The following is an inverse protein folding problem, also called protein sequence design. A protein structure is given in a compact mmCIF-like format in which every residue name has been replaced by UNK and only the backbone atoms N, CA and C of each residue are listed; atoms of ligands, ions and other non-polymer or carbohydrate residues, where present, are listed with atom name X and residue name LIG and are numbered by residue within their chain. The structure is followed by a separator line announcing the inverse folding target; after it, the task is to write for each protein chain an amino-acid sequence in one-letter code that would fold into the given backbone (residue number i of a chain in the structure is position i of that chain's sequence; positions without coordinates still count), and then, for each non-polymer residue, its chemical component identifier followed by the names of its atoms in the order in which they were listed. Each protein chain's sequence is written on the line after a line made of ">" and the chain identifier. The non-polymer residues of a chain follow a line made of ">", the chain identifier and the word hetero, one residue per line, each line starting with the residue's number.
data_IF_083463350171
#
_entry.id   IF_083463350171
#
_cell.length_a   1.000
_cell.length_b   1.000
_cell.length_c   1.000
_cell.angle_alpha   90.00
_cell.angle_beta   90.00
_cell.angle_gamma   90.00
#
_symmetry.space_group_name_H-M   'P 1'
#
loop_
_entity.id
_entity.type
_entity.pdbx_description
1 polymer ?
#
# COMPACT_ATOMS: atom_id res chain seq x y z
N UNK A 1 11.48 24.93 -13.97
CA UNK A 1 10.77 23.73 -13.68
C UNK A 1 10.99 23.42 -12.25
N UNK A 2 10.02 23.01 -11.78
CA UNK A 2 10.55 23.09 -10.20
C UNK A 2 11.21 21.13 -9.61
N UNK A 3 12.06 20.56 -9.67
CA UNK A 3 12.25 19.53 -9.19
C UNK A 3 11.74 18.67 -8.38
N UNK A 4 11.38 17.32 -8.40
CA UNK A 4 10.44 16.66 -7.53
C UNK A 4 11.32 15.67 -7.26
N UNK A 5 11.40 15.31 -5.82
CA UNK A 5 11.66 14.24 -4.98
C UNK A 5 10.43 13.16 -4.10
N UNK A 6 10.16 11.88 -4.54
CA UNK A 6 9.30 11.62 -3.64
C UNK A 6 10.20 10.93 -2.56
N UNK A 7 9.10 10.85 -1.46
CA UNK A 7 9.61 9.91 -0.06
C UNK A 7 9.59 8.44 -0.80
N UNK A 8 8.65 8.17 -1.10
CA UNK A 8 8.57 6.25 -1.87
C UNK A 8 9.97 6.14 -2.52
N UNK A 9 10.50 6.85 -3.43
CA UNK A 9 11.64 6.85 -4.20
C UNK A 9 12.69 6.37 -3.52
N UNK A 10 13.01 7.30 -2.17
CA UNK A 10 13.74 7.30 -1.19
C UNK A 10 13.69 5.59 -0.57
N UNK A 11 12.55 5.25 -0.10
CA UNK A 11 12.07 4.37 0.40
C UNK A 11 12.66 2.93 -0.45
N UNK A 12 12.16 2.72 -1.66
CA UNK A 12 13.04 1.79 -2.53
C UNK A 12 14.26 1.74 -2.58
N UNK A 13 15.24 2.80 -2.27
CA UNK A 13 16.72 2.89 -2.50
C UNK A 13 17.25 1.78 -1.21
N UNK A 14 18.49 1.06 -1.18
CA UNK A 14 19.22 0.52 -0.56
C UNK A 14 19.97 1.63 0.67
N UNK A 15 20.75 0.84 1.49
CA UNK A 15 21.00 1.75 2.61
C UNK A 15 22.21 1.93 1.70
N UNK A 16 22.79 1.49 0.79
CA UNK A 16 24.45 2.01 0.45
C UNK A 16 23.94 2.88 -0.78
N UNK A 17 22.82 2.83 -1.64
CA UNK A 17 22.60 3.96 -2.42
C UNK A 17 22.29 5.36 -1.54
N UNK A 18 21.49 4.97 -0.52
CA UNK A 18 20.97 6.55 0.34
C UNK A 18 21.91 6.96 0.94
N UNK A 19 23.39 6.41 1.31
CA UNK A 19 24.80 6.55 1.98
C UNK A 19 25.54 7.55 0.92
N UNK A 20 25.52 7.06 -0.49
CA UNK A 20 26.10 7.61 -1.54
C UNK A 20 25.24 9.14 -1.62
N UNK A 21 24.15 9.04 -1.61
CA UNK A 21 23.02 10.32 -2.14
C UNK A 21 23.85 11.25 -0.95
N UNK A 22 23.87 10.96 0.46
CA UNK A 22 23.85 11.84 1.35
C UNK A 22 25.47 12.15 1.19
N UNK A 23 25.96 11.01 0.97
CA UNK A 23 27.40 11.99 0.75
C UNK A 23 28.02 13.03 -0.48
N UNK A 24 27.24 12.28 -1.37
CA UNK A 24 27.18 13.50 -2.79
C UNK A 24 26.54 15.00 -2.49
N UNK A 25 25.40 15.16 -1.14
CA UNK A 25 24.94 16.18 -0.59
C UNK A 25 25.49 16.86 0.35
N UNK A 26 26.87 16.02 0.51
CA UNK A 26 27.67 16.91 1.63
C UNK A 26 27.16 16.75 2.94
N UNK A 27 25.97 15.90 3.33
CA UNK A 27 25.29 15.79 4.61
C UNK A 27 26.61 15.27 5.48
N UNK A 28 26.56 15.97 6.96
CA UNK A 28 27.77 15.30 7.84
C UNK A 28 27.10 14.18 8.78
N UNK A 29 27.68 13.29 9.01
CA UNK A 29 27.82 11.95 9.57
C UNK A 29 26.87 10.88 8.95
N UNK A 30 26.53 11.10 7.83
CA UNK A 30 25.77 10.49 7.20
C UNK A 30 25.92 8.62 7.12
N UNK A 31 27.09 8.29 7.39
CA UNK A 31 27.70 6.73 7.60
C UNK A 31 27.23 6.59 8.96
N UNK A 32 26.87 7.18 10.35
CA UNK A 32 26.53 6.89 11.64
C UNK A 32 24.81 7.13 11.34
N UNK A 33 24.19 7.41 10.10
CA UNK A 33 22.70 7.58 10.54
C UNK A 33 22.03 6.23 10.11
N UNK A 34 20.98 6.01 10.95
CA UNK A 34 19.66 5.06 10.49
C UNK A 34 19.39 5.45 9.09
N UNK A 35 18.59 4.27 8.37
CA UNK A 35 18.22 4.25 6.93
C UNK A 35 17.13 6.01 6.72
N UNK A 36 16.05 5.71 7.80
CA UNK A 36 15.33 6.80 7.80
C UNK A 36 15.54 8.41 8.36
N UNK A 37 17.14 8.26 9.31
CA UNK A 37 17.89 9.40 9.59
C UNK A 37 18.45 10.04 8.00
N UNK A 38 18.76 9.04 7.52
CA UNK A 38 19.53 9.34 6.27
C UNK A 38 18.29 10.34 5.15
N UNK A 39 17.24 9.29 4.76
CA UNK A 39 16.12 10.11 3.88
C UNK A 39 15.74 11.01 4.83
N UNK A 40 15.56 11.69 5.55
CA UNK A 40 14.94 12.84 6.18
C UNK A 40 16.02 13.90 6.20
N UNK A 41 17.25 13.62 6.30
CA UNK A 41 18.37 14.50 5.73
C UNK A 41 18.61 14.87 4.11
N UNK A 42 18.39 13.91 3.43
CA UNK A 42 18.47 13.52 2.04
C UNK A 42 17.03 15.00 1.33
N UNK A 43 15.93 14.65 2.00
CA UNK A 43 14.99 15.18 1.73
C UNK A 43 15.49 17.22 2.06
N UNK A 44 15.45 16.90 3.14
CA UNK A 44 15.70 18.27 3.87
C UNK A 44 16.37 19.02 3.30
N UNK A 45 18.07 18.76 2.61
CA UNK A 45 18.89 19.24 1.94
C UNK A 45 18.13 19.70 0.36
N UNK A 46 17.49 18.59 0.12
CA UNK A 46 16.30 18.86 -1.71
C UNK A 46 15.39 20.00 -1.43
N UNK A 47 15.23 20.25 -0.66
CA UNK A 47 13.68 21.30 0.25
C UNK A 47 14.49 22.32 -0.05
N UNK A 48 15.83 22.51 0.65
CA UNK A 48 16.25 23.73 1.07
C UNK A 48 16.88 24.16 -0.64
N UNK A 49 17.40 23.18 -1.59
CA UNK A 49 18.13 23.56 -3.12
C UNK A 49 16.69 24.28 -3.62
N UNK A 50 15.07 24.21 -3.09
CA UNK A 50 13.94 24.40 -3.62
C UNK A 50 13.25 23.34 -4.72
N UNK A 51 13.32 22.35 -4.00
CA UNK A 51 12.72 20.46 -5.08
C UNK A 51 11.64 20.53 -3.95
N UNK A 52 10.38 20.65 -4.82
CA UNK A 52 9.25 20.19 -4.03
C UNK A 52 9.19 18.77 -3.86
N UNK A 53 9.24 17.75 -2.57
CA UNK A 53 9.11 17.05 -1.65
C UNK A 53 7.78 16.02 -2.02
N UNK A 54 7.72 15.03 -2.42
CA UNK A 54 6.54 14.45 -2.82
C UNK A 54 5.99 13.51 -1.63
N UNK A 55 4.74 13.37 -1.11
CA UNK A 55 4.91 11.55 -0.36
C UNK A 55 3.37 11.13 -0.81
N UNK A 56 3.37 9.90 -0.16
CA UNK A 56 1.58 8.83 -0.93
C UNK A 56 1.74 8.23 0.64
N UNK A 57 0.50 8.00 0.97
CA UNK A 57 0.17 6.60 2.01
C UNK A 57 -1.36 6.75 2.00
N UNK A 58 -1.79 5.78 2.58
CA UNK A 58 -3.12 5.35 2.95
C UNK A 58 -3.31 6.18 4.35
N UNK A 59 -4.15 6.56 4.47
CA UNK A 59 -5.15 7.86 5.60
C UNK A 59 -5.30 6.81 7.13
N UNK A 60 -4.96 6.64 8.11
CA UNK A 60 -5.59 6.31 9.04
C UNK A 60 -6.09 7.96 9.96
N UNK A 61 -7.19 7.50 10.02
CA UNK A 61 -7.39 8.68 11.04
C UNK A 61 -7.69 7.97 12.31
N UNK A 62 -6.69 9.05 13.63
CA UNK A 62 -7.04 8.52 14.67
C UNK A 62 -8.10 9.64 15.78
N UNK A 63 -8.63 9.00 16.91
CA UNK A 63 -9.31 9.24 17.46
C UNK A 63 -9.59 10.87 18.00
N UNK A 64 -8.54 11.52 17.99
CA UNK A 64 -8.33 13.30 17.98
C UNK A 64 -8.40 13.78 16.92
N UNK A 65 -9.08 13.42 15.92
CA UNK A 65 -9.21 13.88 13.87
C UNK A 65 -7.93 14.28 13.64
N UNK A 66 -7.13 14.04 13.85
CA UNK A 66 -5.84 13.98 12.80
C UNK A 66 -5.28 12.46 12.74
N UNK A 67 -4.85 12.34 11.62
CA UNK A 67 -4.43 11.13 10.99
C UNK A 67 -2.65 11.06 10.36
N UNK A 68 -2.44 9.62 9.89
CA UNK A 68 -1.05 9.53 9.48
C UNK A 68 -1.11 8.68 8.18
N UNK A 69 -0.93 9.64 7.17
CA UNK A 69 -0.35 8.26 5.93
C UNK A 69 0.03 7.17 6.45
N UNK A 70 0.23 5.90 6.41
CA UNK A 70 0.55 4.90 6.29
C UNK A 70 1.23 4.29 4.92
N UNK A 71 2.64 3.63 5.29
CA UNK A 71 3.07 2.66 4.01
C UNK A 71 2.30 1.90 3.91
N UNK A 72 2.28 1.28 2.53
CA UNK A 72 1.72 0.08 1.96
C UNK A 72 3.03 -1.13 2.64
N UNK A 73 4.35 -0.49 2.17
CA UNK A 73 5.93 -1.11 2.38
C UNK A 73 5.91 -1.58 3.92
N UNK A 74 5.53 -0.76 4.84
CA UNK A 74 5.52 -1.50 5.99
C UNK A 74 4.12 -2.08 6.52
N UNK A 75 3.40 -2.43 5.95
CA UNK A 75 1.97 -3.03 5.91
C UNK A 75 1.27 -2.65 6.63
N UNK A 76 0.79 -1.10 6.26
CA UNK A 76 0.35 0.21 7.22
C UNK A 76 0.51 -0.28 8.95
N UNK A 77 1.91 -0.31 9.14
CA UNK A 77 2.45 -0.04 10.17
C UNK A 77 2.53 1.02 10.62
N UNK A 78 2.28 1.48 11.69
CA UNK A 78 3.01 2.69 12.49
C UNK A 78 4.76 2.99 12.59
N UNK A 79 5.13 4.08 11.43
CA UNK A 79 6.56 3.96 11.09
C UNK A 79 7.10 5.69 11.52
N UNK A 80 7.86 5.80 11.61
CA UNK A 80 8.32 7.10 12.37
C UNK A 80 8.48 7.60 10.87
N UNK A 81 8.59 7.38 10.11
CA UNK A 81 8.34 7.75 8.18
C UNK A 81 6.89 7.56 8.14
N UNK A 82 6.25 8.19 8.72
CA UNK A 82 4.39 8.32 8.47
C UNK A 82 4.01 9.85 8.22
N UNK A 83 3.64 10.46 7.50
CA UNK A 83 2.73 11.54 6.69
C UNK A 83 1.88 12.64 7.92
N UNK A 84 2.17 13.16 8.93
CA UNK A 84 1.41 13.78 9.32
C UNK A 84 -0.05 14.24 8.38
N UNK A 85 -1.02 14.21 8.81
CA UNK A 85 -2.49 14.77 8.27
C UNK A 85 -3.22 15.82 9.22
N UNK A 86 -3.48 17.24 9.17
CA UNK A 86 -4.05 17.88 10.30
C UNK A 86 -5.76 17.62 9.96
N UNK A 87 -6.35 17.71 11.60
CA UNK A 87 -7.43 17.33 10.94
C UNK A 87 -8.30 18.24 10.41
N UNK A 88 -8.00 19.98 9.98
CA UNK A 88 -8.21 20.99 9.00
C UNK A 88 -8.12 19.90 7.74
N UNK A 89 -7.38 19.82 7.33
CA UNK A 89 -7.24 19.34 5.81
C UNK A 89 -7.82 17.94 5.51
N UNK A 90 -8.34 17.00 6.55
CA UNK A 90 -8.71 15.96 6.64
C UNK A 90 -10.29 16.05 6.52
N UNK A 91 -10.71 17.37 7.10
CA UNK A 91 -12.57 18.16 7.04
C UNK A 91 -12.50 18.71 5.67
N UNK A 92 -11.51 19.19 5.35
CA UNK A 92 -11.50 20.23 4.18
C UNK A 92 -11.72 19.64 3.13
N UNK A 93 -11.44 18.17 2.84
CA UNK A 93 -11.27 17.11 1.65
C UNK A 93 -12.57 16.18 1.55
N UNK A 94 -12.96 16.04 3.47
CA UNK A 94 -13.72 14.80 3.38
C UNK A 94 -13.36 13.57 3.40
N UNK A 95 -11.70 13.57 3.92
CA UNK A 95 -10.85 12.17 3.93
C UNK A 95 -11.74 11.35 5.12
N UNK A 96 -11.15 10.27 4.99
CA UNK A 96 -11.86 9.14 5.58
C UNK A 96 -10.66 8.03 5.99
N UNK A 97 -10.22 6.83 7.13
CA UNK A 97 -9.64 5.58 7.00
C UNK A 97 -9.73 5.23 5.68
N UNK A 98 -8.59 4.74 5.19
CA UNK A 98 -8.40 4.29 3.75
C UNK A 98 -8.31 4.96 2.81
N UNK A 99 -8.63 6.12 2.69
CA UNK A 99 -8.26 7.02 1.69
C UNK A 99 -6.88 6.82 0.99
N UNK A 100 -6.65 6.62 0.15
CA UNK A 100 -4.80 6.68 -0.14
C UNK A 100 -4.80 8.26 -1.23
N UNK A 101 -3.82 9.07 0.04
CA UNK A 101 -3.44 10.55 -0.32
C UNK A 101 -2.22 10.65 -0.74
N UNK A 102 -1.83 11.11 -2.03
CA UNK A 102 -0.72 11.82 -2.85
C UNK A 102 -0.78 13.11 -2.84
N UNK A 103 0.68 13.98 -2.73
CA UNK A 103 0.61 15.27 -2.15
C UNK A 103 2.01 15.60 -2.01
N UNK A 104 2.16 16.90 -1.90
CA UNK A 104 3.53 17.75 -1.20
C UNK A 104 3.53 17.51 0.22
N UNK A 105 4.48 17.39 0.54
CA UNK A 105 5.15 17.40 2.19
C UNK A 105 6.01 18.39 2.68
N UNK A 106 6.21 18.69 3.85
CA UNK A 106 7.38 19.14 4.38
C UNK A 106 7.46 18.51 5.08
N UNK A 107 9.79 18.35 5.82
CA UNK A 107 10.17 18.11 6.64
C UNK A 107 9.43 18.47 7.97
N UNK A 108 9.67 17.64 9.15
CA UNK A 108 9.30 18.48 10.78
C UNK A 108 10.20 19.31 10.96
N UNK A 109 9.50 20.50 11.49
CA UNK A 109 10.57 21.88 12.28
C UNK A 109 11.60 21.04 13.53
N UNK A 110 11.76 22.10 14.54
CA UNK A 110 12.71 21.74 15.18
C UNK A 110 11.92 21.18 16.72
N UNK A 111 10.39 20.98 16.29
CA UNK A 111 10.17 20.41 17.38
C UNK A 111 8.82 19.58 17.35
N UNK A 112 8.71 18.66 16.17
CA UNK A 112 8.16 18.17 15.26
C UNK A 112 8.85 16.77 15.08
N UNK A 113 8.17 15.77 15.09
CA UNK A 113 8.41 14.00 14.68
C UNK A 113 8.61 13.57 13.57
N UNK A 114 7.29 14.13 12.43
CA UNK A 114 6.92 13.74 11.56
C UNK A 114 6.30 14.23 10.56
N UNK A 115 6.64 13.95 9.04
CA UNK A 115 6.49 15.18 7.91
C UNK A 115 5.01 15.35 7.69
N UNK A 116 4.87 16.48 7.36
CA UNK A 116 3.27 17.11 7.20
C UNK A 116 3.23 16.87 5.76
N UNK A 117 1.86 16.71 5.65
CA UNK A 117 1.38 17.07 3.73
C UNK A 117 0.81 18.56 4.19
N UNK A 118 1.43 19.12 3.13
CA UNK A 118 0.91 20.40 2.95
C UNK A 118 0.31 20.85 1.64
N UNK A 119 -0.09 20.07 0.93
CA UNK A 119 -0.57 20.56 -0.25
C UNK A 119 -1.34 18.89 -1.05
N UNK A 120 -2.80 18.66 -0.98
CA UNK A 120 -3.01 17.54 -1.34
C UNK A 120 -3.52 17.50 -3.08
N UNK A 121 -2.91 16.52 -3.67
CA UNK A 121 -2.62 16.70 -5.09
C UNK A 121 -3.85 15.63 -5.44
N UNK A 122 -3.90 14.00 -5.02
CA UNK A 122 -4.82 13.58 -5.71
C UNK A 122 -5.53 12.52 -4.25
N UNK A 123 -6.46 12.03 -4.31
CA UNK A 123 -7.23 11.16 -3.63
C UNK A 123 -7.37 9.97 -4.45
N UNK A 124 -7.67 8.93 -3.80
CA UNK A 124 -7.46 7.46 -4.40
C UNK A 124 -7.32 7.86 -5.96
N UNK A 125 -6.06 7.90 -6.38
CA UNK A 125 -5.85 8.45 -7.50
C UNK A 125 -6.35 9.11 -8.79
N UNK A 126 -7.12 10.03 -7.74
CA UNK A 126 -8.27 10.95 -8.43
C UNK A 126 -7.85 12.16 -7.81
N UNK A 127 -8.75 13.40 -9.06
CA UNK A 127 -8.32 14.89 -8.91
C UNK A 127 -9.45 15.09 -6.94
N UNK A 128 -8.66 16.05 -6.19
CA UNK A 128 -8.88 16.04 -4.99
C UNK A 128 -10.74 16.51 -5.17
N UNK A 129 -10.99 16.93 -6.15
CA UNK A 129 -11.93 17.81 -6.08
C UNK A 129 -13.40 16.59 -6.50
N UNK A 130 -13.22 15.77 -7.51
CA UNK A 130 -13.81 14.70 -7.61
C UNK A 130 -13.96 13.66 -6.20
N UNK A 131 -13.35 13.64 -5.25
CA UNK A 131 -13.56 12.62 -4.61
C UNK A 131 -14.33 13.51 -3.49
N UNK A 132 -14.49 14.75 -3.29
CA UNK A 132 -15.68 15.22 -2.53
C UNK A 132 -17.45 15.10 -2.75
N UNK A 133 -17.46 14.40 -3.90
CA UNK A 133 -18.60 13.59 -4.60
C UNK A 133 -19.00 12.56 -4.29
N UNK A 134 -18.33 11.59 -3.85
CA UNK A 134 -18.08 9.78 -3.52
C UNK A 134 -19.55 9.63 -2.44
N UNK A 135 -20.04 9.11 -3.46
CA UNK A 135 -20.77 8.20 -2.04
C UNK A 135 -20.14 6.81 -1.27
N UNK A 136 -20.92 7.01 0.00
CA UNK A 136 -20.31 6.11 1.04
C UNK A 136 -21.02 4.93 0.56
N UNK A 137 -19.42 4.01 0.41
CA UNK A 137 -19.37 2.64 0.41
C UNK A 137 -20.55 1.74 0.85
N UNK A 138 -20.99 2.36 2.42
CA UNK A 138 -22.63 1.59 2.72
C UNK A 138 -23.88 1.82 2.05
N UNK A 139 -23.92 3.24 1.45
CA UNK A 139 -25.39 3.51 0.64
C UNK A 139 -25.51 3.03 -0.78
N UNK A 140 -23.65 2.45 -1.18
CA UNK A 140 -24.50 1.38 -2.47
C UNK A 140 -25.28 0.53 -2.47
N UNK A 141 -25.90 0.00 -3.57
CA UNK A 141 -26.97 -1.16 -3.35
C UNK A 141 -26.19 -2.15 -3.94
N UNK A 142 -25.93 -3.55 -3.07
CA UNK A 142 -25.75 -4.87 -2.92
C UNK A 142 -26.04 -5.61 -4.09
N UNK A 143 -25.23 -5.55 -5.26
CA UNK A 143 -25.73 -6.77 -6.15
C UNK A 143 -25.05 -7.74 -6.86
N UNK A 144 -25.58 -8.86 -6.70
CA UNK A 144 -24.90 -10.03 -7.35
C UNK A 144 -23.77 -10.13 -8.81
N UNK A 145 -22.62 -10.49 -8.52
CA UNK A 145 -21.69 -10.12 -9.53
C UNK A 145 -21.95 -10.55 -11.08
N UNK A 146 -22.33 -9.24 -11.97
CA UNK A 146 -22.74 -9.31 -13.56
C UNK A 146 -21.77 -9.89 -14.44
N UNK A 147 -20.13 -9.20 -13.99
CA UNK A 147 -19.30 -9.55 -14.74
C UNK A 147 -18.45 -10.77 -14.45
N UNK A 148 -17.85 -11.55 -14.98
CA UNK A 148 -17.14 -12.88 -14.72
C UNK A 148 -15.52 -12.35 -14.78
N UNK A 149 -14.71 -13.14 -13.51
CA UNK A 149 -13.49 -12.84 -14.01
C UNK A 149 -13.01 -14.42 -14.24
N UNK A 150 -12.52 -14.14 -15.61
CA UNK A 150 -12.28 -15.30 -16.14
C UNK A 150 -10.51 -15.55 -15.65
N UNK A 151 -10.54 -16.66 -15.11
CA UNK A 151 -9.15 -17.14 -14.33
C UNK A 151 -8.51 -18.24 -15.26
N UNK A 152 -8.65 -18.76 -16.29
CA UNK A 152 -7.80 -19.75 -17.36
C UNK A 152 -7.02 -18.93 -18.28
N UNK A 153 -5.66 -18.56 -18.58
CA UNK A 153 -4.72 -18.19 -19.13
C UNK A 153 -4.56 -18.97 -20.55
N UNK A 154 -4.36 -18.09 -21.23
CA UNK A 154 -4.26 -19.12 -22.64
C UNK A 154 -2.80 -18.91 -22.94
N UNK A 155 -2.45 -19.92 -21.85
CA UNK A 155 -0.50 -20.11 -22.21
C UNK A 155 -0.95 -22.09 -22.24
N UNK A 156 -0.45 -22.68 -23.04
CA UNK A 156 -0.53 -23.78 -23.70
C UNK A 156 0.53 -24.94 -22.77
N UNK A 157 1.72 -23.83 -22.23
CA UNK A 157 3.07 -24.62 -21.81
C UNK A 157 2.28 -24.48 -19.97
N UNK A 158 1.10 -23.87 -19.81
CA UNK A 158 0.97 -23.94 -18.44
C UNK A 158 0.13 -25.27 -18.26
N UNK A 159 0.58 -26.28 -17.15
CA UNK A 159 0.69 -27.63 -16.45
C UNK A 159 0.05 -27.75 -15.38
N UNK A 160 -0.17 -26.54 -14.72
CA UNK A 160 -1.60 -26.12 -13.67
C UNK A 160 -3.39 -26.17 -14.56
N UNK A 161 -3.96 -26.58 -13.99
CA UNK A 161 -5.14 -27.04 -14.55
C UNK A 161 -6.34 -26.02 -13.60
N UNK A 162 -5.87 -25.84 -12.54
CA UNK A 162 -6.69 -25.38 -11.46
C UNK A 162 -7.22 -24.00 -12.25
N UNK A 163 -7.11 -23.09 -12.68
CA UNK A 163 -7.92 -22.11 -13.07
C UNK A 163 -8.76 -22.76 -13.76
N UNK A 164 -8.10 -23.32 -14.57
CA UNK A 164 -9.87 -24.00 -15.53
C UNK A 164 -10.81 -24.16 -14.86
N UNK A 165 -10.54 -25.19 -13.63
CA UNK A 165 -11.30 -26.05 -13.48
C UNK A 165 -11.86 -24.92 -12.07
N UNK A 166 -11.73 -24.26 -11.60
CA UNK A 166 -12.69 -22.84 -10.79
C UNK A 166 -13.54 -22.18 -12.01
N UNK A 167 -12.85 -22.15 -13.21
CA UNK A 167 -13.59 -21.68 -14.33
C UNK A 167 -15.38 -22.62 -14.70
N UNK A 168 -14.93 -23.88 -14.55
CA UNK A 168 -15.55 -25.19 -14.93
C UNK A 168 -16.61 -25.12 -13.48
N UNK A 169 -16.14 -25.14 -12.41
CA UNK A 169 -17.04 -25.84 -10.83
C UNK A 169 -17.27 -24.60 -10.62
N UNK A 170 -16.95 -23.51 -10.02
CA UNK A 170 -17.07 -22.63 -9.19
C UNK A 170 -15.94 -21.16 -9.49
N UNK A 171 -17.02 -20.47 -10.94
CA UNK A 171 -16.66 -19.71 -11.79
C UNK A 171 -16.70 -18.08 -10.50
N UNK A 172 -15.62 -17.05 -10.80
CA UNK A 172 -15.42 -16.36 -10.04
C UNK A 172 -16.37 -14.78 -10.69
N UNK A 173 -16.78 -14.32 -9.56
CA UNK A 173 -16.89 -12.95 -10.26
C UNK A 173 -16.76 -11.26 -9.76
N UNK A 174 -17.08 -10.38 -10.36
CA UNK A 174 -16.49 -8.94 -9.88
C UNK A 174 -17.76 -8.18 -8.47
N UNK A 175 -17.00 -8.74 -7.30
CA UNK A 175 -18.53 -8.71 -6.18
C UNK A 175 -18.25 -9.88 -5.56
N UNK A 176 -17.47 -10.92 -6.20
CA UNK A 176 -18.11 -12.17 -5.39
C UNK A 176 -17.15 -12.51 -3.90
N UNK A 177 -17.60 -13.13 -3.29
CA UNK A 177 -17.24 -13.40 -1.93
C UNK A 177 -17.61 -15.28 -2.06
N UNK A 178 -15.99 -15.35 -1.89
CA UNK A 178 -15.78 -17.02 -2.01
C UNK A 178 -14.94 -17.36 -0.49
N UNK A 179 -15.05 -18.83 -0.57
CA UNK A 179 -14.01 -19.36 0.74
C UNK A 179 -13.74 -20.70 -0.10
N UNK A 180 -12.00 -20.80 -0.11
CA UNK A 180 -11.34 -22.25 -0.10
C UNK A 180 -11.51 -23.12 1.04
N UNK A 181 -11.83 -24.13 0.90
CA UNK A 181 -12.03 -24.93 2.19
C UNK A 181 -10.97 -25.64 2.01
N UNK A 182 -9.82 -25.99 2.64
CA UNK A 182 -8.36 -26.91 2.35
C UNK A 182 -8.20 -27.65 3.51
N UNK A 183 -7.58 -29.07 3.86
CA UNK A 183 -7.28 -29.17 5.01
C UNK A 183 -5.28 -28.69 4.69
N UNK A 184 -4.61 -28.99 5.94
CA UNK A 184 -3.43 -28.59 6.14
C UNK A 184 -2.64 -29.39 4.97
N UNK A 185 -1.63 -28.46 3.74
CA UNK A 185 -0.33 -29.55 3.03
C UNK A 185 -1.33 -29.71 1.90
N UNK A 186 -2.86 -29.27 1.47
CA UNK A 186 -3.34 -29.76 0.08
C UNK A 186 -3.39 -28.68 -1.30
N UNK A 187 -2.43 -27.71 -1.13
CA UNK A 187 -1.79 -26.47 -2.19
C UNK A 187 -2.74 -25.49 -2.15
N UNK A 188 -3.45 -25.40 -0.98
CA UNK A 188 -4.20 -23.95 -0.12
C UNK A 188 -2.96 -22.30 -1.28
N UNK A 189 -1.75 -22.76 -0.55
CA UNK A 189 -1.28 -21.47 -1.45
C UNK A 189 -0.54 -21.29 -3.01
N UNK A 190 -0.27 -22.40 -3.17
CA UNK A 190 -0.66 -22.20 -4.76
C UNK A 190 -1.69 -22.24 -4.96
N UNK A 191 -2.90 -22.50 -5.23
CA UNK A 191 -4.26 -22.58 -5.32
C UNK A 191 -4.67 -20.84 -5.52
N UNK A 192 -3.65 -20.39 -4.37
CA UNK A 192 -4.14 -18.42 -4.64
C UNK A 192 -3.37 -17.83 -5.07
N UNK A 193 -1.73 -18.61 -5.37
CA UNK A 193 -1.03 -17.80 -6.26
C UNK A 193 -1.97 -17.84 -7.81
N UNK A 194 -1.99 -19.22 -8.30
CA UNK A 194 -2.90 -19.59 -9.37
C UNK A 194 -3.92 -18.38 -9.46
N UNK A 195 -4.69 -18.28 -8.64
CA UNK A 195 -5.93 -17.03 -8.78
C UNK A 195 -5.37 -15.82 -9.09
N UNK A 196 -4.23 -15.52 -8.06
CA UNK A 196 -3.60 -14.11 -8.28
C UNK A 196 -3.06 -13.71 -9.57
N UNK A 197 -2.31 -14.83 -10.14
CA UNK A 197 -1.35 -14.59 -11.38
C UNK A 197 -2.60 -14.54 -12.33
N UNK A 198 -3.29 -15.21 -12.15
CA UNK A 198 -4.77 -15.32 -13.54
C UNK A 198 -5.40 -13.59 -13.30
N UNK A 199 -6.02 -13.50 -12.21
CA UNK A 199 -6.33 -11.83 -11.78
C UNK A 199 -5.42 -10.94 -12.70
N UNK A 200 -4.31 -10.96 -11.93
CA UNK A 200 -3.32 -9.68 -12.87
C UNK A 200 -2.78 -10.09 -14.63
N UNK A 201 -3.20 -11.11 -14.56
CA UNK A 201 -2.93 -11.31 -16.37
C UNK A 201 -4.16 -10.66 -16.87
N UNK A 202 -5.71 -11.63 -16.60
CA UNK A 202 -6.82 -11.21 -17.62
C UNK A 202 -7.16 -10.33 -16.95
N UNK A 203 -7.09 -9.30 -15.91
CA UNK A 203 -8.08 -8.31 -15.26
C UNK A 203 -6.76 -7.38 -14.83
N UNK A 204 -5.64 -6.74 -15.79
CA UNK A 204 -4.99 -5.79 -15.30
C UNK A 204 -5.64 -4.82 -14.78
N UNK A 205 -7.00 -4.06 -14.87
CA UNK A 205 -7.42 -3.08 -14.60
C UNK A 205 -7.94 -3.58 -12.90
N UNK A 206 -8.19 -4.89 -12.40
CA UNK A 206 -8.38 -5.24 -11.48
C UNK A 206 -7.51 -4.72 -10.25
N UNK A 207 -7.24 -3.85 -9.19
CA UNK A 207 -6.17 -4.07 -8.30
C UNK A 207 -6.62 -5.21 -7.21
N UNK A 208 -5.50 -5.34 -6.99
CA UNK A 208 -5.09 -6.84 -6.95
C UNK A 208 -3.94 -6.74 -5.34
N UNK A 209 -4.82 -6.96 -4.14
CA UNK A 209 -4.84 -7.04 -2.73
C UNK A 209 -4.71 -8.49 -2.73
N UNK A 210 -3.52 -9.12 -1.50
CA UNK A 210 -3.05 -10.62 -1.01
C UNK A 210 -2.66 -10.06 0.46
N UNK A 211 -3.77 -9.94 1.16
CA UNK A 211 -3.78 -9.92 2.75
C UNK A 211 -3.32 -11.37 3.48
N UNK A 212 -2.02 -10.93 4.30
CA UNK A 212 -2.12 -12.63 4.67
C UNK A 212 -1.49 -12.30 6.19
N UNK A 213 -2.23 -12.73 6.85
CA UNK A 213 -2.33 -13.37 8.13
C UNK A 213 -1.77 -14.30 9.28
N UNK A 214 -1.56 -14.46 10.14
CA UNK A 214 -0.93 -15.45 10.87
C UNK A 214 0.21 -16.58 10.25
N UNK A 215 0.68 -15.62 9.16
CA UNK A 215 1.13 -16.49 7.72
C UNK A 215 2.94 -17.08 8.37
N UNK A 216 3.29 -18.06 7.76
CA UNK A 216 4.93 -17.99 8.07
C UNK A 216 5.50 -17.00 7.01
N UNK A 217 6.85 -16.83 7.65
CA UNK A 217 7.73 -15.26 7.16
C UNK A 217 8.16 -15.88 5.64
N UNK A 218 8.31 -17.30 5.26
CA UNK A 218 9.17 -17.70 4.10
C UNK A 218 7.58 -18.06 3.13
N UNK A 219 6.57 -18.13 3.26
CA UNK A 219 5.37 -17.93 2.45
C UNK A 219 5.23 -16.61 2.23
N UNK A 220 5.21 -15.89 2.78
CA UNK A 220 4.91 -14.20 2.61
C UNK A 220 6.22 -13.51 1.94
N UNK A 221 7.39 -14.64 1.60
CA UNK A 221 8.17 -14.05 0.45
C UNK A 221 7.90 -14.43 -0.30
N UNK A 222 7.55 -15.70 -0.71
CA UNK A 222 7.57 -16.40 -1.86
C UNK A 222 5.81 -15.92 -2.27
N UNK A 223 5.09 -15.17 -1.70
CA UNK A 223 3.66 -14.65 -2.43
C UNK A 223 4.42 -13.15 -2.76
N UNK A 224 5.56 -12.70 -2.31
CA UNK A 224 5.33 -11.04 -2.50
C UNK A 224 6.32 -10.92 -3.50
N UNK A 225 7.25 -12.20 -3.81
CA UNK A 225 7.88 -12.30 -5.47
C UNK A 225 7.14 -13.07 -6.77
N UNK A 226 6.27 -13.57 -6.09
CA UNK A 226 5.24 -14.13 -7.22
C UNK A 226 4.44 -13.35 -7.91
N UNK A 227 3.33 -13.24 -6.85
CA UNK A 227 2.59 -12.09 -7.53
C UNK A 227 2.73 -10.91 -7.70
N UNK A 228 2.28 -10.20 -9.35
CA UNK A 228 2.51 -9.02 -9.14
C UNK A 228 0.93 -8.42 -9.00
N UNK A 229 0.84 -7.72 -7.35
CA UNK A 229 -0.41 -6.65 -7.02
C UNK A 229 0.30 -6.16 -5.74
N UNK A 230 -0.20 -5.71 -4.71
CA UNK A 230 -0.02 -5.47 -3.08
C UNK A 230 0.37 -6.64 -2.49
N UNK A 231 1.29 -6.68 -1.52
CA UNK A 231 1.06 -7.55 -0.75
C UNK A 231 1.49 -7.02 0.80
N UNK A 232 0.15 -7.41 1.31
CA UNK A 232 0.21 -7.04 2.82
C UNK A 232 0.41 -7.93 3.88
N UNK A 233 1.12 -7.87 4.91
CA UNK A 233 1.37 -9.40 5.81
C UNK A 233 1.51 -8.83 7.22
N UNK A 234 0.63 -9.70 8.32
CA UNK A 234 1.06 -9.49 9.37
C UNK A 234 1.51 -11.23 9.76
N UNK A 235 2.56 -11.46 10.02
CA UNK A 235 3.43 -13.04 10.40
C UNK A 235 2.60 -13.33 11.53
N UNK A 236 2.70 -14.57 12.04
CA UNK A 236 2.69 -15.51 13.28
C UNK A 236 3.62 -14.87 13.92
N UNK A 237 4.53 -14.10 14.21
CA UNK A 237 5.26 -13.28 15.63
C UNK A 237 4.65 -12.41 16.10
N UNK A 238 3.59 -11.84 15.37
CA UNK A 238 3.02 -10.36 15.88
C UNK A 238 1.85 -10.55 16.56
N UNK A 239 1.23 -9.69 17.62
CA UNK A 239 -0.08 -9.89 18.43
C UNK A 239 -1.46 -9.79 17.73
N UNK A 240 -2.23 -10.70 17.91
CA UNK A 240 -3.55 -10.49 17.78
C UNK A 240 -4.09 -9.06 17.12
N UNK A 241 -3.43 -8.68 18.53
CA UNK A 241 -4.18 -6.68 17.80
C UNK A 241 -3.28 -6.25 16.62
N UNK A 242 -2.00 -6.51 16.55
CA UNK A 242 -1.70 -6.23 14.85
C UNK A 242 -2.66 -6.63 13.80
N UNK A 243 -2.74 -8.20 13.95
CA UNK A 243 -3.60 -8.84 12.78
C UNK A 243 -4.59 -8.41 12.16
N UNK A 244 -5.52 -7.91 13.35
CA UNK A 244 -6.70 -6.84 13.54
C UNK A 244 -6.66 -5.93 13.23
N UNK A 245 -5.07 -4.91 13.29
CA UNK A 245 -5.17 -3.51 12.93
C UNK A 245 -4.93 -3.27 11.43
N UNK A 246 -4.26 -4.30 10.76
CA UNK A 246 -3.52 -4.72 9.52
C UNK A 246 -4.85 -4.61 8.52
N UNK A 247 -5.13 -6.03 9.31
CA UNK A 247 -6.94 -6.11 8.42
C UNK A 247 -7.90 -4.78 8.43
N UNK A 248 -7.98 -4.47 9.49
CA UNK A 248 -8.83 -3.00 8.87
C UNK A 248 -8.18 -1.89 8.53
N UNK A 249 -7.06 -1.50 8.24
CA UNK A 249 -6.63 -0.84 7.30
C UNK A 249 -6.56 -1.25 5.82
N UNK A 250 -6.72 -2.47 5.84
CA UNK A 250 -6.40 -3.32 4.20
C UNK A 250 -7.77 -3.48 3.79
N UNK A 251 -9.29 -3.20 4.43
CA UNK A 251 -10.38 -3.40 4.46
C UNK A 251 -11.33 -2.30 3.77
N UNK A 252 -10.44 -0.72 4.55
CA UNK A 252 -10.79 0.70 3.98
C UNK A 252 -10.54 0.71 3.26
#
# INVERSE_FOLDING_TARGET
>A
MTDRLNLSDLKAQSPKALLAMAEDLEIENASTMRKGEMMFSILKERAEDGWEIGGEGVLEVLQDGFGFLRSPEANYLPGPDDIYMSPEMIRKFALRTGDTVEGVISAPGENENYFAITKVEKINFTDPETAKHKVAFDNLTPLHPDERLKMETDDPATKDRSARIIDLVAPIGKGQRSLIVAPPRTGKTVLLQNIAHSVAQNHPECYLIVLLIDERPEEVTDMKRSVKGEVVSSTFDEPATRHVAVAEMVIE
#
